data_IF_455596080738
#
_entry.id   IF_455596080738
#
_cell.length_a   1.000
_cell.length_b   1.000
_cell.length_c   1.000
_cell.angle_alpha   90.00
_cell.angle_beta   90.00
_cell.angle_gamma   90.00
#
_symmetry.space_group_name_H-M   'P 1'
#
loop_
_entity.id
_entity.type
_entity.pdbx_description
1 polymer ?
#
# COMPACT_ATOMS: atom_id res chain seq x y z
N UNK A 1 10.79 -2.12 1.95
CA UNK A 1 9.62 -0.49 2.43
C UNK A 1 10.41 -0.07 2.24
N UNK A 2 11.96 -0.02 3.14
CA UNK A 2 12.99 1.09 2.83
C UNK A 2 13.86 0.94 1.85
N UNK A 3 13.78 0.16 1.32
CA UNK A 3 15.00 0.34 0.45
C UNK A 3 14.22 0.21 -1.00
N UNK A 4 13.00 0.16 -1.28
CA UNK A 4 11.89 0.43 -2.29
C UNK A 4 11.69 2.18 -2.37
N UNK A 5 11.88 2.70 -1.29
CA UNK A 5 11.37 4.05 -1.25
C UNK A 5 12.83 4.61 -1.49
N UNK A 6 13.98 4.44 -0.31
CA UNK A 6 15.26 4.57 -1.00
C UNK A 6 15.56 4.94 -2.17
N UNK A 7 15.30 3.68 -2.62
CA UNK A 7 15.61 3.16 -4.19
C UNK A 7 15.29 4.48 -4.99
N UNK A 8 13.78 4.37 -5.01
CA UNK A 8 12.81 5.00 -5.50
C UNK A 8 13.74 6.81 -5.61
N UNK A 9 13.94 7.52 -4.32
CA UNK A 9 14.38 8.36 -4.42
C UNK A 9 15.57 8.79 -4.82
N UNK A 10 16.36 7.66 -4.87
CA UNK A 10 17.93 7.73 -5.21
C UNK A 10 18.05 7.89 -7.09
N UNK A 11 16.94 7.27 -7.60
CA UNK A 11 16.49 7.00 -9.18
C UNK A 11 15.92 8.24 -9.44
N UNK A 12 14.85 9.03 -8.65
CA UNK A 12 14.44 10.26 -9.04
C UNK A 12 15.34 11.03 -9.31
N UNK A 13 16.69 11.18 -8.67
CA UNK A 13 17.51 12.73 -8.70
C UNK A 13 17.83 13.26 -9.62
N UNK A 14 17.49 12.78 -11.32
CA UNK A 14 17.71 13.16 -12.13
C UNK A 14 16.41 13.88 -12.69
N UNK A 15 15.67 13.74 -11.74
CA UNK A 15 14.22 14.47 -11.93
C UNK A 15 13.06 13.73 -13.31
N UNK A 16 13.88 13.05 -13.81
CA UNK A 16 12.87 12.20 -14.93
C UNK A 16 13.15 10.58 -14.40
N UNK A 17 11.56 9.85 -14.09
CA UNK A 17 11.77 8.19 -14.16
C UNK A 17 11.61 7.73 -15.90
N UNK A 18 12.61 6.90 -15.98
CA UNK A 18 12.68 6.83 -17.41
C UNK A 18 12.37 4.93 -17.57
N UNK A 19 12.10 4.62 -18.98
CA UNK A 19 11.61 3.10 -18.82
C UNK A 19 13.12 1.69 -18.09
N UNK A 20 14.04 2.37 -18.30
CA UNK A 20 14.79 1.77 -17.87
C UNK A 20 14.81 1.28 -16.03
N UNK A 21 14.22 2.48 -15.33
CA UNK A 21 14.17 2.23 -14.16
C UNK A 21 13.01 1.58 -13.82
N UNK A 22 11.95 2.02 -14.39
CA UNK A 22 10.69 1.22 -14.82
C UNK A 22 10.84 -0.37 -14.80
N UNK A 23 11.88 -0.64 -15.48
CA UNK A 23 12.09 -2.41 -15.85
C UNK A 23 12.78 -2.53 -14.51
N UNK A 24 13.56 -1.86 -13.82
CA UNK A 24 14.43 -2.32 -12.74
C UNK A 24 13.43 -2.20 -11.28
N UNK A 25 12.46 -1.21 -11.34
CA UNK A 25 11.40 -2.10 -10.47
C UNK A 25 10.68 -3.38 -10.88
N UNK A 26 10.37 -3.35 -11.79
CA UNK A 26 9.30 -4.57 -11.91
C UNK A 26 9.99 -6.13 -11.92
N UNK A 27 11.65 -5.83 -12.50
CA UNK A 27 12.45 -6.90 -11.80
C UNK A 27 12.69 -7.13 -10.53
N UNK A 28 12.61 -5.85 -9.73
CA UNK A 28 13.04 -5.99 -8.45
C UNK A 28 11.57 -6.41 -7.97
N UNK A 29 10.43 -6.59 -8.25
CA UNK A 29 9.02 -6.82 -7.92
C UNK A 29 9.08 -8.47 -8.06
N UNK A 30 9.40 -9.12 -9.33
CA UNK A 30 9.39 -10.48 -9.41
C UNK A 30 10.70 -10.88 -8.30
N UNK A 31 11.71 -10.58 -8.31
CA UNK A 31 12.86 -11.01 -7.23
C UNK A 31 12.23 -10.64 -5.75
N UNK A 32 11.24 -9.77 -5.47
CA UNK A 32 10.83 -9.87 -4.04
C UNK A 32 10.18 -10.69 -3.86
N UNK A 33 8.98 -11.61 -5.19
CA UNK A 33 7.69 -11.86 -4.68
C UNK A 33 8.70 -13.44 -4.84
N UNK A 34 9.60 -13.69 -5.88
CA UNK A 34 10.21 -14.98 -5.57
C UNK A 34 11.13 -15.09 -4.54
N UNK A 35 11.70 -14.35 -3.86
CA UNK A 35 12.27 -14.82 -2.83
C UNK A 35 11.50 -14.54 -1.48
N UNK A 36 10.36 -13.80 -1.47
CA UNK A 36 8.94 -14.24 -0.01
C UNK A 36 8.64 -15.72 -0.50
N UNK A 37 8.11 -15.95 -1.80
CA UNK A 37 7.76 -17.71 -2.08
C UNK A 37 8.77 -18.82 -1.52
N UNK A 38 10.39 -17.96 -1.96
CA UNK A 38 11.18 -19.02 -1.35
C UNK A 38 11.53 -19.15 0.60
N UNK A 39 11.23 -17.89 1.03
CA UNK A 39 11.12 -18.03 2.37
C UNK A 39 10.23 -18.46 3.08
N UNK A 40 9.09 -17.73 2.56
CA UNK A 40 7.78 -18.94 3.08
C UNK A 40 7.96 -20.46 2.60
N UNK A 41 8.47 -20.90 1.78
CA UNK A 41 8.81 -22.61 2.04
C UNK A 41 9.97 -23.08 3.10
N UNK A 42 11.05 -22.05 3.35
CA UNK A 42 11.86 -22.71 4.54
C UNK A 42 11.56 -21.87 5.85
N UNK A 43 10.51 -21.73 5.95
CA UNK A 43 10.14 -21.47 7.76
C UNK A 43 9.79 -22.70 8.58
N UNK A 44 10.30 -22.57 9.62
CA UNK A 44 10.21 -23.54 11.27
C UNK A 44 9.02 -24.39 10.88
N UNK A 45 9.21 -25.34 11.56
CA UNK A 45 8.23 -26.27 11.63
C UNK A 45 7.04 -25.77 12.70
N UNK A 46 7.52 -25.14 13.86
CA UNK A 46 6.35 -24.37 14.24
C UNK A 46 5.92 -23.21 13.92
N UNK A 47 6.45 -22.05 12.95
CA UNK A 47 5.51 -21.37 12.18
C UNK A 47 4.47 -21.95 11.31
N UNK A 48 4.88 -22.82 11.10
CA UNK A 48 4.31 -23.29 9.47
C UNK A 48 2.79 -24.75 10.32
N UNK A 49 2.92 -24.72 11.74
CA UNK A 49 1.85 -25.43 12.44
C UNK A 49 0.98 -24.09 12.98
N UNK A 50 1.50 -23.39 13.31
CA UNK A 50 0.65 -22.31 13.87
C UNK A 50 -0.25 -21.57 13.02
N UNK A 51 0.53 -21.41 11.44
CA UNK A 51 -0.45 -20.93 10.38
C UNK A 51 -1.12 -21.96 9.68
N UNK A 52 -0.83 -23.43 10.14
CA UNK A 52 -1.74 -24.22 9.35
C UNK A 52 -2.99 -24.42 10.69
N UNK A 53 -2.95 -24.27 12.04
CA UNK A 53 -4.07 -24.35 13.06
C UNK A 53 -5.04 -22.71 12.47
N UNK A 54 -4.50 -21.63 12.39
CA UNK A 54 -4.89 -20.69 12.37
C UNK A 54 -5.46 -20.69 11.01
N UNK A 55 -5.19 -21.01 10.06
CA UNK A 55 -5.86 -21.06 8.55
C UNK A 55 -6.25 -22.59 8.01
N UNK A 56 -6.36 -23.51 9.24
CA UNK A 56 -7.07 -25.13 9.09
C UNK A 56 -8.59 -24.97 8.61
N UNK A 57 -8.49 -26.02 7.83
CA UNK A 57 -10.05 -25.83 7.50
C UNK A 57 -11.09 -26.15 8.64
N UNK A 58 -10.97 -26.51 9.39
CA UNK A 58 -11.51 -26.57 10.70
C UNK A 58 -12.33 -24.78 11.52
N UNK A 59 -11.16 -24.11 11.77
CA UNK A 59 -10.98 -22.95 12.46
C UNK A 59 -11.61 -21.73 11.00
N UNK A 60 -11.61 -22.08 9.54
CA UNK A 60 -12.31 -21.31 8.70
C UNK A 60 -13.81 -21.83 8.22
N UNK A 61 -13.99 -22.92 9.17
CA UNK A 61 -15.22 -23.28 8.43
C UNK A 61 -15.47 -24.08 7.18
N UNK A 62 -14.51 -24.34 7.01
CA UNK A 62 -14.78 -24.72 5.00
C UNK A 62 -14.30 -26.10 5.42
N UNK A 63 -15.57 -27.12 4.64
CA UNK A 63 -15.82 -27.97 4.34
C UNK A 63 -15.14 -28.37 2.97
N UNK A 64 -14.60 -29.52 2.91
CA UNK A 64 -13.90 -29.56 1.75
C UNK A 64 -15.06 -30.44 0.99
N UNK A 65 -14.60 -29.71 -0.34
CA UNK A 65 -15.48 -30.39 -1.81
C UNK A 65 -14.99 -29.00 -3.36
N UNK A 66 -15.10 -29.87 -4.23
CA UNK A 66 -14.88 -28.74 -5.09
C UNK A 66 -15.75 -27.57 -5.57
N UNK A 67 -17.08 -27.56 -4.81
CA UNK A 67 -18.07 -26.56 -4.77
C UNK A 67 -17.78 -26.00 -3.84
N UNK A 68 -17.35 -25.54 -2.61
CA UNK A 68 -16.26 -25.11 -1.43
C UNK A 68 -15.71 -24.17 -2.19
N UNK A 69 -14.52 -25.19 -3.14
CA UNK A 69 -13.36 -23.80 -3.72
C UNK A 69 -14.01 -23.32 -4.67
N UNK A 70 -14.63 -23.53 -5.81
CA UNK A 70 -15.63 -22.71 -6.49
C UNK A 70 -15.88 -21.17 -5.94
N UNK A 71 -16.94 -21.69 -4.61
CA UNK A 71 -17.71 -21.09 -3.80
C UNK A 71 -16.82 -19.63 -3.17
N UNK A 72 -15.64 -20.09 -2.75
CA UNK A 72 -14.32 -19.48 -2.59
C UNK A 72 -13.73 -18.18 -3.29
N UNK A 73 -13.54 -19.02 -4.40
CA UNK A 73 -13.19 -18.37 -5.52
C UNK A 73 -13.98 -17.33 -5.86
N UNK A 74 -15.41 -16.89 -5.99
CA UNK A 74 -16.56 -16.85 -6.65
C UNK A 74 -16.57 -15.49 -5.29
N UNK A 75 -15.95 -15.49 -3.69
CA UNK A 75 -16.59 -14.86 -3.03
C UNK A 75 -14.99 -13.88 -3.38
N UNK A 76 -13.87 -14.81 -3.64
CA UNK A 76 -13.04 -13.61 -3.64
C UNK A 76 -13.04 -12.77 -4.92
N UNK A 77 -13.69 -13.30 -6.25
CA UNK A 77 -13.51 -12.30 -7.55
C UNK A 77 -14.42 -11.54 -7.21
N UNK A 78 -15.36 -11.86 -6.31
CA UNK A 78 -17.07 -10.53 -5.97
C UNK A 78 -16.65 -9.58 -5.20
N UNK A 79 -15.37 -9.99 -3.99
CA UNK A 79 -14.97 -9.17 -3.13
C UNK A 79 -14.15 -8.23 -3.70
N UNK A 80 -13.18 -8.54 -4.64
CA UNK A 80 -12.52 -8.18 -5.25
C UNK A 80 -13.47 -6.82 -6.02
N UNK A 81 -14.11 -7.36 -6.87
CA UNK A 81 -15.26 -6.56 -7.86
C UNK A 81 -16.34 -5.18 -7.13
N UNK A 82 -16.47 -5.43 -5.92
CA UNK A 82 -17.56 -4.89 -4.96
C UNK A 82 -16.18 -3.84 -4.51
N UNK A 83 -14.97 -4.27 -4.14
CA UNK A 83 -14.00 -3.44 -3.39
C UNK A 83 -13.57 -2.43 -4.34
N UNK A 84 -13.37 -2.75 -5.86
CA UNK A 84 -12.75 -2.05 -6.61
C UNK A 84 -14.36 -0.90 -7.15
N UNK A 85 -15.19 -1.30 -7.17
CA UNK A 85 -16.60 -0.73 -7.38
C UNK A 85 -16.90 0.38 -6.16
N UNK A 86 -17.13 -0.38 -4.91
CA UNK A 86 -17.05 1.04 -3.49
C UNK A 86 -16.04 1.46 -3.91
N UNK A 87 -14.99 1.89 -4.37
CA UNK A 87 -13.91 2.68 -4.63
C UNK A 87 -13.94 4.28 -5.01
N UNK A 88 -14.09 3.56 -6.29
CA UNK A 88 -15.10 4.05 -7.16
C UNK A 88 -15.88 4.92 -6.81
N UNK A 89 -17.24 4.68 -7.12
CA UNK A 89 -18.34 5.08 -6.55
C UNK A 89 -18.05 6.34 -5.18
N UNK A 90 -17.28 6.11 -4.34
CA UNK A 90 -17.12 6.30 -2.69
C UNK A 90 -16.47 8.05 -3.63
N UNK A 91 -15.27 7.91 -4.42
CA UNK A 91 -14.13 8.99 -5.20
C UNK A 91 -15.23 9.63 -5.97
N UNK A 92 -15.89 9.39 -6.81
CA UNK A 92 -16.46 9.87 -7.80
C UNK A 92 -17.85 10.92 -6.88
N UNK A 93 -18.35 10.28 -5.89
CA UNK A 93 -19.14 11.19 -5.01
C UNK A 93 -18.36 12.07 -4.23
N UNK A 94 -17.66 12.22 -3.92
CA UNK A 94 -16.42 12.64 -3.25
C UNK A 94 -15.84 14.28 -3.95
N UNK A 95 -15.24 13.60 -5.18
CA UNK A 95 -15.25 14.64 -6.10
C UNK A 95 -16.27 16.12 -6.57
N UNK A 96 -17.27 15.39 -6.77
CA UNK A 96 -18.64 15.93 -7.14
C UNK A 96 -19.10 16.36 -5.79
N UNK A 97 -18.99 16.47 -4.54
CA UNK A 97 -19.43 17.50 -3.58
C UNK A 97 -18.16 18.26 -3.20
N UNK A 98 -16.77 18.04 -3.75
CA UNK A 98 -16.15 19.32 -3.81
C UNK A 98 -16.41 19.71 -4.46
N UNK A 99 -16.52 19.46 -6.02
CA UNK A 99 -16.52 20.53 -6.73
C UNK A 99 -17.65 21.43 -6.80
N UNK A 100 -18.84 20.67 -6.29
CA UNK A 100 -20.03 21.82 -5.81
C UNK A 100 -19.51 22.84 -4.60
N UNK A 101 -18.82 22.80 -3.73
CA UNK A 101 -18.39 23.59 -2.80
C UNK A 101 -17.35 24.56 -3.34
N UNK A 102 -16.83 24.42 -4.79
CA UNK A 102 -15.50 25.16 -5.81
C UNK A 102 -14.19 24.84 -5.06
N UNK A 103 -14.33 23.57 -4.76
CA UNK A 103 -13.03 23.19 -4.39
C UNK A 103 -12.09 22.80 -5.77
N UNK A 104 -10.58 23.56 -6.16
CA UNK A 104 -10.46 23.49 -7.13
C UNK A 104 -9.57 21.82 -7.33
N UNK A 105 -9.81 20.94 -9.01
CA UNK A 105 -9.82 19.55 -9.06
C UNK A 105 -8.03 19.21 -9.05
N UNK A 106 -7.12 20.69 -8.60
CA UNK A 106 -5.99 20.32 -8.08
C UNK A 106 -5.87 19.19 -6.34
N UNK A 107 -6.47 20.12 -5.88
CA UNK A 107 -6.95 19.58 -4.01
C UNK A 107 -7.49 18.50 -4.29
N UNK A 108 -9.07 18.45 -5.13
CA UNK A 108 -9.25 16.93 -5.00
C UNK A 108 -7.89 16.16 -5.71
N UNK A 109 -7.84 15.90 -6.36
CA UNK A 109 -6.56 14.71 -7.05
C UNK A 109 -5.08 15.09 -5.70
N UNK A 110 -4.75 15.92 -5.28
CA UNK A 110 -4.10 15.48 -4.36
C UNK A 110 -4.79 15.04 -2.50
N UNK A 111 -6.16 15.00 -2.66
CA UNK A 111 -6.60 14.84 -1.61
C UNK A 111 -7.22 13.93 -1.95
N UNK A 112 -8.81 13.76 -2.26
CA UNK A 112 -10.08 13.08 -2.35
C UNK A 112 -9.54 11.42 -3.33
N UNK A 113 -9.02 11.94 -4.07
CA UNK A 113 -8.57 10.82 -5.17
C UNK A 113 -7.60 9.80 -4.42
N UNK A 114 -6.52 10.44 -3.91
CA UNK A 114 -5.36 10.05 -2.73
C UNK A 114 -5.99 8.86 -2.05
N UNK A 115 -6.83 9.27 -1.19
CA UNK A 115 -7.28 8.91 0.25
C UNK A 115 -8.21 8.13 -0.18
N UNK A 116 -8.81 8.17 -1.20
CA UNK A 116 -9.99 7.14 -2.10
C UNK A 116 -9.34 6.24 -2.72
N UNK A 117 -8.37 6.34 -3.24
CA UNK A 117 -7.60 5.03 -3.69
C UNK A 117 -7.28 4.02 -2.36
N UNK A 118 -6.71 4.41 -1.68
CA UNK A 118 -6.09 3.75 -0.57
C UNK A 118 -7.05 3.02 0.74
N UNK A 119 -8.50 3.84 0.58
CA UNK A 119 -9.93 3.83 0.95
C UNK A 119 -10.00 1.77 1.43
N UNK A 120 -9.65 0.85 0.26
CA UNK A 120 -9.94 -0.26 0.14
C UNK A 120 -8.90 -0.54 1.23
N UNK A 121 -7.28 -0.32 0.90
CA UNK A 121 -6.54 -1.07 1.98
C UNK A 121 -6.61 -0.33 3.37
N UNK A 122 -7.03 0.62 3.43
CA UNK A 122 -7.53 1.28 5.77
C UNK A 122 -8.59 0.44 5.82
N UNK A 123 -9.76 0.26 4.78
CA UNK A 123 -10.95 -0.94 4.95
C UNK A 123 -9.84 -2.38 5.98
N UNK A 124 -9.68 -2.83 4.99
CA UNK A 124 -9.18 -4.20 5.05
C UNK A 124 -8.08 -4.12 6.37
N UNK A 125 -7.08 -3.15 6.24
CA UNK A 125 -6.03 -3.26 7.87
C UNK A 125 -7.19 -2.78 9.11
N UNK A 126 -8.18 -1.88 8.93
CA UNK A 126 -9.22 -1.88 10.12
C UNK A 126 -9.56 -2.76 10.87
N UNK A 127 -10.08 -3.77 9.28
CA UNK A 127 -10.86 -4.87 9.66
C UNK A 127 -10.13 -5.84 10.30
N UNK A 128 -8.81 -6.04 9.86
CA UNK A 128 -8.00 -6.92 10.14
C UNK A 128 -7.58 -6.55 11.97
N UNK A 129 -7.39 -5.76 12.21
CA UNK A 129 -6.95 -4.98 13.19
C UNK A 129 -7.79 -5.06 14.29
N UNK A 130 -9.20 -5.02 14.23
CA UNK A 130 -10.36 -5.24 14.94
C UNK A 130 -10.78 -6.88 15.19
N UNK A 131 -10.04 -7.81 14.33
CA UNK A 131 -9.93 -9.08 14.28
C UNK A 131 -8.64 -9.76 14.82
N UNK A 132 -7.96 -8.98 15.23
CA UNK A 132 -6.80 -8.95 16.21
C UNK A 132 -5.73 -9.97 15.35
N UNK A 133 -6.24 -9.86 13.94
CA UNK A 133 -4.80 -10.19 12.80
C UNK A 133 -4.09 -9.26 12.49
N UNK A 134 -3.55 -8.92 12.86
CA UNK A 134 -2.13 -7.40 13.29
C UNK A 134 -1.09 -8.22 12.39
N UNK A 135 -0.52 -9.13 12.69
CA UNK A 135 0.06 -9.74 11.25
C UNK A 135 -0.52 -9.41 9.62
N UNK A 136 -1.60 -9.76 9.56
CA UNK A 136 -2.46 -9.03 8.44
C UNK A 136 -2.64 -7.85 8.15
N UNK A 137 -2.97 -7.45 8.95
CA UNK A 137 -2.99 -5.52 9.11
C UNK A 137 -1.51 -4.96 8.66
N UNK A 138 -0.43 -5.94 9.38
CA UNK A 138 0.65 -5.15 8.65
C UNK A 138 1.37 -5.35 7.34
N UNK A 139 1.31 -6.55 7.62
CA UNK A 139 1.52 -7.17 6.00
C UNK A 139 0.71 -6.21 4.89
N UNK A 140 0.00 -6.25 4.69
CA UNK A 140 -0.98 -5.40 3.92
C UNK A 140 -0.53 -3.94 3.57
N UNK A 141 0.09 -3.29 4.78
CA UNK A 141 0.36 -1.95 4.75
C UNK A 141 1.86 -1.84 4.58
N UNK A 142 2.68 -2.49 4.81
CA UNK A 142 4.16 -2.89 3.89
C UNK A 142 4.06 -3.70 2.58
N UNK A 143 3.23 -4.28 2.34
CA UNK A 143 2.80 -5.55 0.83
C UNK A 143 2.43 -4.28 -0.04
N UNK A 144 1.76 -3.31 0.56
CA UNK A 144 0.94 -2.60 -0.46
C UNK A 144 1.97 -1.49 -0.78
N UNK A 145 2.97 -0.69 0.10
CA UNK A 145 3.46 0.01 0.11
C UNK A 145 4.80 -0.44 -0.87
N UNK A 146 5.32 -1.09 -1.04
CA UNK A 146 6.36 -1.80 -1.58
C UNK A 146 5.61 -2.48 -3.24
N UNK A 147 4.42 -3.11 -2.92
CA UNK A 147 3.85 -3.11 -4.52
C UNK A 147 3.42 -1.83 -5.18
N UNK A 148 3.06 -0.96 -4.73
CA UNK A 148 3.09 0.98 -5.29
C UNK A 148 4.27 1.06 -5.97
N UNK A 149 5.11 1.49 -5.27
CA UNK A 149 6.68 1.28 -5.78
C UNK A 149 7.12 0.50 -6.46
N UNK A 150 7.06 -0.45 -6.41
CA UNK A 150 7.93 -1.91 -7.58
C UNK A 150 6.69 -2.13 -8.61
N UNK A 151 6.00 -2.31 -8.65
CA UNK A 151 4.84 -2.93 -9.68
C UNK A 151 4.01 -1.97 -10.28
N UNK A 152 3.38 -0.98 -9.59
CA UNK A 152 2.29 0.13 -10.14
C UNK A 152 3.20 1.22 -10.47
N UNK A 153 4.25 1.79 -9.96
CA UNK A 153 4.78 3.31 -10.86
C UNK A 153 5.90 2.19 -11.72
N UNK A 154 6.97 1.24 -11.49
CA UNK A 154 7.31 0.42 -12.69
C UNK A 154 6.55 0.05 -13.85
N UNK A 155 5.73 -0.51 -13.71
CA UNK A 155 4.54 -0.57 -15.19
C UNK A 155 4.06 0.76 -15.65
N UNK A 156 4.04 1.89 -14.91
CA UNK A 156 3.95 3.33 -15.24
C UNK A 156 4.66 3.61 -16.34
N UNK A 157 6.27 3.72 -15.64
CA UNK A 157 7.47 4.10 -16.12
C UNK A 157 7.89 3.75 -17.59
N UNK A 158 7.19 1.89 -17.46
CA UNK A 158 7.58 0.94 -18.65
C UNK A 158 6.76 1.71 -19.92
N UNK A 159 5.21 2.41 -19.41
CA UNK A 159 4.42 2.19 -20.56
C UNK A 159 4.14 4.20 -20.35
N UNK A 160 4.88 4.83 -20.19
CA UNK A 160 5.33 6.04 -20.53
C UNK A 160 6.73 6.01 -21.50
N UNK A 161 6.18 6.45 -22.77
CA UNK A 161 7.18 6.63 -23.93
C UNK A 161 8.31 7.41 -23.54
N UNK A 162 7.76 8.39 -23.13
CA UNK A 162 8.71 9.52 -22.57
C UNK A 162 9.61 9.89 -21.21
N UNK A 163 9.02 8.90 -20.30
CA UNK A 163 9.52 8.93 -18.95
C UNK A 163 8.44 9.64 -18.39
N UNK A 164 8.59 9.53 -16.94
CA UNK A 164 7.75 10.49 -15.91
C UNK A 164 8.62 11.32 -15.12
N UNK A 165 8.25 13.09 -15.49
CA UNK A 165 8.87 14.19 -14.93
C UNK A 165 8.67 13.83 -13.70
N UNK A 166 9.33 14.22 -12.82
CA UNK A 166 9.34 14.52 -11.19
C UNK A 166 9.45 15.90 -11.09
N UNK A 167 8.34 16.33 -10.43
CA UNK A 167 8.77 17.70 -10.02
C UNK A 167 9.46 18.63 -8.53
N UNK A 168 10.00 19.05 -8.74
CA UNK A 168 11.25 19.57 -7.77
C UNK A 168 10.73 19.61 -6.17
N UNK A 169 9.05 19.96 -6.01
CA UNK A 169 8.80 19.89 -4.75
C UNK A 169 8.69 18.14 -4.27
N UNK A 170 8.19 17.07 -5.49
CA UNK A 170 7.88 15.69 -5.21
C UNK A 170 9.14 15.32 -4.42
N UNK A 171 10.11 15.84 -5.41
CA UNK A 171 12.14 15.53 -5.19
C UNK A 171 12.14 16.05 -4.10
N UNK A 172 12.04 16.69 -3.69
CA UNK A 172 12.70 17.78 -2.25
C UNK A 172 11.73 17.24 -1.13
N UNK A 173 10.53 17.35 -1.35
CA UNK A 173 10.09 16.87 0.18
C UNK A 173 9.21 15.58 -0.10
N UNK A 174 8.39 15.64 -0.69
CA UNK A 174 7.80 14.11 -0.86
C UNK A 174 8.55 12.72 -0.71
N UNK A 175 9.34 12.69 -1.37
CA UNK A 175 10.30 11.45 -1.83
C UNK A 175 11.28 11.27 -0.43
N UNK A 176 11.95 11.86 -0.25
CA UNK A 176 12.62 12.00 0.75
C UNK A 176 11.90 12.02 2.40
N UNK A 177 10.39 12.70 2.44
CA UNK A 177 9.48 11.95 3.48
C UNK A 177 9.28 11.01 3.66
N UNK A 178 8.91 10.15 2.60
CA UNK A 178 7.84 8.84 2.11
C UNK A 178 9.33 7.74 2.62
N UNK A 179 10.66 8.05 2.08
CA UNK A 179 11.79 7.47 2.61
C UNK A 179 12.19 7.80 3.47
N UNK A 180 12.17 8.62 4.75
CA UNK A 180 12.62 8.83 6.32
C UNK A 180 11.10 8.50 7.21
N UNK A 181 10.21 8.41 6.65
CA UNK A 181 9.17 7.66 7.20
C UNK A 181 9.21 6.59 7.23
N UNK A 182 9.25 5.51 5.56
CA UNK A 182 9.52 4.26 6.06
C UNK A 182 10.99 3.40 6.86
N UNK A 183 11.86 4.63 7.16
CA UNK A 183 12.59 4.50 7.68
C UNK A 183 12.47 4.19 9.28
N UNK A 184 11.89 5.13 9.78
CA UNK A 184 11.38 5.28 11.05
C UNK A 184 10.14 4.23 11.30
N UNK A 185 9.56 3.94 10.53
CA UNK A 185 8.54 2.28 10.86
C UNK A 185 9.60 1.29 11.08
N UNK A 186 10.66 1.31 10.82
CA UNK A 186 11.74 -0.03 11.33
C UNK A 186 11.98 -0.24 12.78
N UNK A 187 12.47 0.96 14.01
CA UNK A 187 12.31 0.92 15.22
C UNK A 187 11.07 0.30 15.59
N UNK A 188 9.82 1.25 14.69
CA UNK A 188 8.76 0.94 15.15
C UNK A 188 8.39 -0.48 15.38
N UNK A 189 8.37 -1.46 14.24
CA UNK A 189 8.19 -2.57 13.74
C UNK A 189 8.75 -3.33 14.92
N UNK A 190 10.54 -2.93 14.87
CA UNK A 190 11.23 -3.76 15.90
C UNK A 190 11.28 -3.89 17.45
N UNK A 191 10.65 -2.80 17.79
CA UNK A 191 10.10 -2.39 19.41
C UNK A 191 8.53 -3.37 19.43
N UNK A 192 8.83 -4.39 20.60
CA UNK A 192 7.53 -5.20 20.93
C UNK A 192 7.26 -6.01 19.75
N UNK A 193 7.42 -5.82 18.48
CA UNK A 193 6.71 -6.38 17.35
C UNK A 193 5.04 -5.84 17.17
N UNK A 194 4.76 -4.58 18.03
CA UNK A 194 3.64 -4.41 17.91
C UNK A 194 3.38 -2.88 17.58
N UNK A 195 2.97 -2.51 17.01
CA UNK A 195 2.68 -0.61 16.94
C UNK A 195 1.67 -0.80 17.85
N UNK A 196 2.12 0.40 19.21
CA UNK A 196 1.22 0.71 20.08
C UNK A 196 0.82 2.12 19.35
N UNK A 197 -0.31 2.21 20.52
CA UNK A 197 -1.24 3.57 20.24
C UNK A 197 -0.37 4.71 20.39
N UNK A 198 0.65 5.16 20.70
CA UNK A 198 1.42 5.78 21.03
C UNK A 198 1.94 6.42 19.92
N UNK A 199 2.91 5.39 18.82
CA UNK A 199 2.97 5.05 17.46
C UNK A 199 2.39 5.67 16.85
N UNK A 200 1.08 5.16 16.40
CA UNK A 200 0.18 5.22 15.57
C UNK A 200 -0.10 6.73 16.05
N UNK A 201 -0.81 7.64 17.08
CA UNK A 201 -0.75 8.84 17.33
C UNK A 201 0.49 9.75 16.66
N UNK A 202 1.62 9.26 16.92
CA UNK A 202 2.39 10.25 16.30
C UNK A 202 2.71 10.13 14.83
N UNK A 203 2.17 9.01 14.30
CA UNK A 203 2.74 8.88 12.87
C UNK A 203 1.16 9.56 11.97
N UNK A 204 -0.08 9.07 12.82
CA UNK A 204 -1.25 9.90 12.23
C UNK A 204 -0.85 11.71 12.58
N UNK A 205 -0.17 11.79 13.43
CA UNK A 205 -0.21 13.43 13.65
C UNK A 205 1.21 14.26 12.02
N UNK A 206 2.05 13.11 12.30
CA UNK A 206 2.88 13.82 11.01
C UNK A 206 2.40 13.78 9.65
N UNK A 207 1.63 13.08 9.70
CA UNK A 207 0.83 12.84 8.25
C UNK A 207 -0.51 13.79 8.19
N UNK A 208 -0.91 14.58 9.47
CA UNK A 208 -2.08 16.11 9.61
C UNK A 208 -1.51 16.55 9.08
N UNK A 209 -0.07 16.96 9.19
CA UNK A 209 1.12 17.90 9.41
C UNK A 209 1.08 17.76 7.84
N UNK A 210 1.90 17.09 7.24
CA UNK A 210 1.97 16.92 5.94
C UNK A 210 0.68 17.30 5.09
N UNK A 211 -0.03 16.43 5.48
CA UNK A 211 -1.52 17.38 4.49
C UNK A 211 -1.58 18.56 4.85
N UNK A 212 -1.99 19.16 5.76
CA UNK A 212 -1.69 20.89 6.20
C UNK A 212 -1.00 21.14 5.35
N UNK A 213 0.51 20.87 5.53
CA UNK A 213 1.67 21.54 4.72
C UNK A 213 0.89 21.50 3.15
N UNK A 214 1.09 20.61 2.63
CA UNK A 214 0.53 19.81 1.14
C UNK A 214 -0.25 20.77 0.74
N UNK A 215 -1.88 21.13 1.53
CA UNK A 215 -3.26 21.69 1.10
C UNK A 215 -2.84 23.45 1.48
N UNK A 216 -1.82 24.05 2.72
CA UNK A 216 -1.25 25.41 2.66
C UNK A 216 -0.42 26.17 1.33
N UNK A 217 0.44 25.32 1.21
CA UNK A 217 1.84 25.62 0.08
C UNK A 217 1.86 25.19 -0.91
N UNK A 218 0.85 24.54 -2.03
CA UNK A 218 0.73 23.82 -3.11
C UNK A 218 -0.62 24.22 -3.75
N UNK A 219 -1.33 24.68 -2.84
CA UNK A 219 -2.52 25.62 -3.16
C UNK A 219 -2.26 26.92 -3.48
#
# INVERSE_FOLDING_TARGET
MIASAVGLYLMALDGVLNRLEGTILVAAAIAYTATLIRWSKRENAETKQEFAEEFSPEALGAKRGFAHGAWNTLLLVSGMGLTVLGADLMVGGAVSIAQMFGVSDAIIGLTIVAVGTSAPELATTVVATLKDERDVAVGNLIGSSISNILVILGLTCIAAPRGIDVSEDVLRIDLPLAAAVAIACYPVFRSDQQVSRREGIVFFLIYLAYMTALIVFRT
#
